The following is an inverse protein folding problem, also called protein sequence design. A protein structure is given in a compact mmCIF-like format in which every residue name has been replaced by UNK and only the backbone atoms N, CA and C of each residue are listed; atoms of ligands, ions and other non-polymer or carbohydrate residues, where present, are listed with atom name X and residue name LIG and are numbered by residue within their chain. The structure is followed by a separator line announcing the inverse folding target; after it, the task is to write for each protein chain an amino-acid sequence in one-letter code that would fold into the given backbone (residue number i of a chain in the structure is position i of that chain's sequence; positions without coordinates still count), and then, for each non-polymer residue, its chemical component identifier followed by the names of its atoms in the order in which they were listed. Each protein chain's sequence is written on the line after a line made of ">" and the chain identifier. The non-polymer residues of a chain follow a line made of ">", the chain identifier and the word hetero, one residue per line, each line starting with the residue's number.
data_IF_907140566509
#
_entry.id   IF_907140566509
#
_cell.length_a   1.000
_cell.length_b   1.000
_cell.length_c   1.000
_cell.angle_alpha   90.00
_cell.angle_beta   90.00
_cell.angle_gamma   90.00
#
_symmetry.space_group_name_H-M   'P 1'
#
loop_
_entity.id
_entity.type
_entity.pdbx_description
1 polymer ?
#
# COMPACT_ATOMS: atom_id res chain seq x y z
N UNK A 1 -35.02 0.33 24.25
CA UNK A 1 -33.66 -0.45 24.59
C UNK A 1 -32.57 0.61 24.45
N UNK A 2 -32.10 1.10 25.50
CA UNK A 2 -31.14 2.47 25.80
C UNK A 2 -29.91 2.15 25.17
N UNK A 3 -29.36 3.02 24.26
CA UNK A 3 -28.14 2.84 23.56
C UNK A 3 -26.91 3.08 24.72
N UNK A 4 -26.43 1.83 25.57
CA UNK A 4 -25.01 2.35 26.08
C UNK A 4 -23.93 2.80 25.52
N UNK A 5 -23.97 3.89 26.10
CA UNK A 5 -22.91 4.93 25.50
C UNK A 5 -21.44 3.92 25.47
N UNK A 6 -20.95 4.23 24.11
CA UNK A 6 -20.30 3.40 23.42
C UNK A 6 -19.27 4.01 24.38
N UNK A 7 -18.66 2.96 25.27
CA UNK A 7 -16.97 3.99 25.90
C UNK A 7 -16.38 3.63 24.93
N UNK A 8 -15.62 4.90 24.95
CA UNK A 8 -14.36 5.43 23.98
C UNK A 8 -13.52 4.10 24.07
N UNK A 9 -13.20 3.45 22.96
CA UNK A 9 -11.98 2.34 22.78
C UNK A 9 -10.71 3.02 23.74
N UNK A 10 -10.39 4.41 23.55
CA UNK A 10 -8.79 4.96 24.12
C UNK A 10 -8.45 4.63 25.45
N UNK A 11 -9.85 4.20 26.32
CA UNK A 11 -9.99 4.23 27.65
C UNK A 11 -9.49 2.15 28.20
N UNK A 12 -9.28 1.78 26.98
CA UNK A 12 -8.69 0.40 26.90
C UNK A 12 -7.06 0.34 26.77
N UNK A 13 -6.56 0.21 27.95
CA UNK A 13 -5.02 0.66 27.60
C UNK A 13 -3.98 -0.10 26.76
N UNK A 14 -4.74 -1.34 26.28
CA UNK A 14 -3.84 -2.32 25.19
C UNK A 14 -4.09 -1.37 23.83
N UNK A 15 -4.98 -1.45 23.98
CA UNK A 15 -5.69 -0.55 22.50
C UNK A 15 -5.30 0.85 22.14
N UNK A 16 -5.25 1.87 23.14
CA UNK A 16 -4.61 2.92 23.12
C UNK A 16 -2.99 3.11 23.03
N UNK A 17 -1.82 2.04 23.32
CA UNK A 17 -0.95 1.66 22.90
C UNK A 17 -0.57 1.00 21.54
N UNK A 18 -1.56 0.15 20.86
CA UNK A 18 -1.05 -0.07 19.86
C UNK A 18 -1.61 0.90 18.76
N UNK A 19 -2.78 2.06 19.15
CA UNK A 19 -3.10 2.97 18.33
C UNK A 19 -2.03 3.83 18.12
N UNK A 20 -1.69 4.35 18.87
CA UNK A 20 -0.48 4.97 19.55
C UNK A 20 0.71 4.63 18.96
N UNK A 21 1.52 3.90 19.10
CA UNK A 21 2.65 2.92 18.48
C UNK A 21 2.55 2.84 16.86
N UNK A 22 1.13 2.71 16.32
CA UNK A 22 0.56 2.10 15.13
C UNK A 22 0.89 3.98 14.48
N UNK A 23 0.62 4.97 14.99
CA UNK A 23 0.17 6.59 14.95
C UNK A 23 1.78 6.80 14.79
N UNK A 24 2.58 6.84 15.47
CA UNK A 24 3.96 7.19 15.57
C UNK A 24 4.41 6.74 14.34
N UNK A 25 4.97 5.72 14.20
CA UNK A 25 5.12 4.69 12.87
C UNK A 25 4.74 5.15 11.77
N UNK A 26 3.68 5.33 11.68
CA UNK A 26 3.06 5.92 10.69
C UNK A 26 3.46 7.47 9.94
N UNK A 27 3.80 8.16 10.69
CA UNK A 27 4.13 9.51 10.64
C UNK A 27 5.39 9.50 10.17
N UNK A 28 6.09 8.72 11.15
CA UNK A 28 7.53 8.53 10.91
C UNK A 28 7.89 8.13 9.39
N UNK A 29 7.37 6.96 9.16
CA UNK A 29 7.67 6.43 7.99
C UNK A 29 7.58 7.24 6.69
N UNK A 30 6.34 7.88 6.44
CA UNK A 30 6.13 9.11 5.74
C UNK A 30 7.13 10.34 5.67
N UNK A 31 7.72 10.33 7.22
CA UNK A 31 9.19 10.83 6.35
C UNK A 31 10.18 10.48 6.11
N UNK A 32 10.62 9.58 5.87
CA UNK A 32 11.63 8.45 5.71
C UNK A 32 11.26 8.01 3.89
N UNK A 33 9.74 7.62 3.90
CA UNK A 33 10.24 7.46 2.29
C UNK A 33 10.28 8.90 1.44
N UNK A 34 10.36 10.17 2.14
CA UNK A 34 10.92 11.54 1.34
C UNK A 34 12.51 11.12 1.62
N UNK A 35 12.96 11.08 3.05
CA UNK A 35 14.33 11.54 3.28
C UNK A 35 15.09 10.66 2.40
N UNK A 36 14.96 9.15 2.63
CA UNK A 36 15.91 8.50 2.19
C UNK A 36 16.06 8.73 0.53
N UNK A 37 14.94 8.97 -0.42
CA UNK A 37 15.22 8.92 -1.71
C UNK A 37 16.09 10.66 -1.73
N UNK A 38 15.64 11.43 -1.07
CA UNK A 38 16.49 12.47 -1.04
C UNK A 38 17.84 12.18 -0.70
N UNK A 39 18.59 11.74 0.68
CA UNK A 39 19.58 10.92 0.50
C UNK A 39 20.29 10.61 -0.44
N UNK A 40 20.13 9.47 -1.38
CA UNK A 40 20.04 8.91 -2.62
C UNK A 40 20.42 9.90 -3.33
N UNK A 41 19.55 10.69 -3.58
CA UNK A 41 19.71 11.99 -5.13
C UNK A 41 20.82 12.41 -4.57
N UNK A 42 20.55 14.02 -3.26
CA UNK A 42 21.10 14.62 -2.81
C UNK A 42 22.55 14.50 -2.35
N UNK A 43 22.55 14.00 -1.21
CA UNK A 43 23.73 13.71 -0.30
C UNK A 43 24.47 12.93 -1.14
N UNK A 44 24.49 11.71 -1.37
CA UNK A 44 24.97 10.78 -2.30
C UNK A 44 25.46 11.24 -3.39
N UNK A 45 24.40 12.06 -4.27
CA UNK A 45 24.78 12.51 -5.85
C UNK A 45 24.79 10.89 -6.36
N UNK A 46 23.90 10.02 -6.03
CA UNK A 46 24.15 8.53 -6.42
C UNK A 46 23.47 8.49 -8.06
N UNK A 47 23.87 7.98 -9.07
CA UNK A 47 23.29 7.88 -10.60
C UNK A 47 21.63 7.67 -10.31
N UNK A 48 21.08 8.04 -11.64
CA UNK A 48 19.49 8.25 -11.71
C UNK A 48 18.93 6.23 -11.33
N UNK A 49 20.23 5.58 -12.00
CA UNK A 49 19.93 4.05 -12.44
C UNK A 49 20.26 3.51 -10.65
N UNK A 50 20.93 4.04 -9.99
CA UNK A 50 20.88 3.84 -8.78
C UNK A 50 20.07 4.17 -7.42
N UNK A 51 19.01 4.87 -7.77
CA UNK A 51 18.50 5.56 -7.19
C UNK A 51 17.15 5.16 -7.61
N UNK A 52 16.88 4.55 -9.10
CA UNK A 52 15.98 3.73 -9.39
C UNK A 52 16.33 2.67 -8.68
N UNK A 53 17.35 1.63 -8.74
CA UNK A 53 17.91 0.40 -7.97
C UNK A 53 17.06 0.29 -6.50
N UNK A 54 17.21 1.26 -5.66
CA UNK A 54 17.04 1.14 -4.41
C UNK A 54 15.16 1.63 -4.22
N UNK A 55 14.64 2.19 -5.03
CA UNK A 55 13.37 1.85 -5.21
C UNK A 55 12.81 0.36 -5.36
N UNK A 56 13.89 -0.42 -6.14
CA UNK A 56 13.36 -1.81 -6.84
C UNK A 56 13.66 -3.08 -5.41
N UNK A 57 14.55 -2.51 -4.67
CA UNK A 57 14.93 -2.92 -3.72
C UNK A 57 14.67 -3.00 -2.52
N UNK A 58 13.43 -1.75 -2.10
CA UNK A 58 12.80 -1.22 -1.17
C UNK A 58 11.23 -2.36 -1.37
N UNK A 59 11.42 -2.55 -2.71
CA UNK A 59 9.90 -3.41 -3.01
C UNK A 59 9.80 -4.05 -2.95
N UNK A 60 11.29 -5.08 -3.37
CA UNK A 60 11.25 -6.83 -3.35
C UNK A 60 10.99 -7.53 -2.43
N UNK A 61 11.44 -7.18 -1.27
CA UNK A 61 10.81 -8.04 0.09
C UNK A 61 9.35 -8.28 -0.25
N UNK A 62 8.60 -7.84 -0.78
CA UNK A 62 7.08 -8.00 -0.81
C UNK A 62 6.73 -8.92 -1.93
N UNK A 63 7.25 -8.85 -2.89
CA UNK A 63 7.50 -9.95 -4.38
C UNK A 63 7.42 -10.94 -3.66
N UNK A 64 9.27 -11.56 -2.79
CA UNK A 64 9.91 -12.73 -2.47
C UNK A 64 9.01 -12.93 -0.98
N UNK A 65 8.66 -12.58 0.21
CA UNK A 65 8.22 -12.68 1.34
C UNK A 65 6.93 -12.44 1.64
N UNK A 66 5.54 -11.83 0.91
CA UNK A 66 4.56 -11.59 1.19
C UNK A 66 3.43 -12.73 1.17
N UNK A 67 3.96 -14.16 0.32
CA UNK A 67 3.34 -15.51 0.20
C UNK A 67 3.94 -16.39 1.66
N UNK A 68 5.55 -16.49 1.87
CA UNK A 68 5.89 -17.71 2.84
C UNK A 68 5.31 -16.51 4.35
N UNK A 69 5.43 -15.30 4.84
CA UNK A 69 4.89 -14.64 5.58
C UNK A 69 4.24 -15.12 6.73
N UNK A 70 2.91 -15.16 5.38
CA UNK A 70 1.63 -15.55 6.45
C UNK A 70 1.91 -17.36 7.52
N UNK A 71 2.37 -18.06 6.56
CA UNK A 71 2.94 -19.03 6.68
C UNK A 71 3.56 -19.42 8.11
N UNK A 72 4.33 -18.54 8.33
CA UNK A 72 5.42 -17.80 9.30
C UNK A 72 5.17 -17.40 10.15
N UNK A 73 4.20 -16.16 10.22
CA UNK A 73 3.75 -15.24 11.62
C UNK A 73 2.73 -16.45 12.14
N UNK A 74 1.63 -17.36 11.40
CA UNK A 74 1.26 -17.72 12.23
C UNK A 74 1.42 -19.39 13.21
N UNK A 75 3.14 -19.23 12.99
CA UNK A 75 4.16 -20.32 14.23
C UNK A 75 5.04 -19.35 15.02
N UNK A 76 4.39 -17.97 15.48
CA UNK A 76 5.09 -17.31 16.02
C UNK A 76 4.08 -16.67 16.84
N UNK A 77 4.20 -16.27 18.23
CA UNK A 77 3.91 -15.11 19.06
C UNK A 77 3.66 -13.58 18.41
N UNK A 78 2.64 -13.53 17.52
CA UNK A 78 2.25 -12.29 16.87
C UNK A 78 3.05 -10.95 16.98
N UNK A 79 2.38 -10.77 19.07
CA UNK A 79 3.21 -10.21 19.43
C UNK A 79 5.01 -9.66 19.11
N UNK A 80 5.98 -10.60 19.48
CA UNK A 80 7.22 -10.58 19.11
C UNK A 80 7.70 -10.38 17.88
N UNK A 81 6.36 -10.74 16.48
CA UNK A 81 6.85 -10.31 15.30
C UNK A 81 7.12 -9.16 15.20
N UNK A 82 5.97 -8.22 15.68
CA UNK A 82 5.67 -6.56 15.97
C UNK A 82 7.11 -5.76 16.93
N UNK A 83 7.49 -6.47 18.06
CA UNK A 83 8.81 -6.06 18.29
C UNK A 83 9.52 -6.15 17.80
N UNK A 84 10.01 -7.36 16.93
CA UNK A 84 11.42 -7.56 16.27
C UNK A 84 11.12 -6.88 15.25
N UNK A 85 10.03 -6.70 14.44
CA UNK A 85 9.77 -5.84 13.25
C UNK A 85 10.39 -4.84 13.24
N UNK A 86 9.47 -3.84 14.38
CA UNK A 86 9.87 -2.33 14.59
C UNK A 86 11.34 -1.77 15.78
N UNK A 87 11.89 -2.93 16.31
CA UNK A 87 13.67 -2.95 17.09
C UNK A 87 14.22 -3.66 15.61
N UNK A 88 13.81 -3.89 14.26
CA UNK A 88 15.00 -4.49 13.64
C UNK A 88 14.80 -3.14 12.61
N UNK A 89 13.42 -2.64 12.22
CA UNK A 89 13.76 -0.95 11.17
C UNK A 89 14.09 -0.25 12.12
N UNK A 90 13.92 0.38 13.03
CA UNK A 90 14.51 1.17 13.93
C UNK A 90 16.48 0.92 14.03
N UNK A 91 16.53 0.10 14.15
CA UNK A 91 18.24 -0.35 14.22
C UNK A 91 18.96 0.07 12.79
N UNK A 92 18.14 -0.58 11.86
CA UNK A 92 18.38 0.01 10.53
C UNK A 92 18.30 1.11 10.05
N UNK A 93 17.16 2.13 10.11
CA UNK A 93 16.97 3.18 9.91
C UNK A 93 18.31 4.31 10.86
N UNK A 94 18.53 3.92 12.42
CA UNK A 94 19.25 4.56 12.98
C UNK A 94 21.06 4.44 12.27
N UNK A 95 20.73 3.27 11.75
CA UNK A 95 22.86 3.37 11.12
C UNK A 95 22.93 4.34 9.94
N UNK A 96 21.94 4.42 9.23
CA UNK A 96 22.49 5.81 8.12
C UNK A 96 22.30 7.51 9.14
N UNK A 97 21.77 7.57 9.86
CA UNK A 97 22.67 8.73 10.80
C UNK A 97 24.12 8.77 11.36
N UNK A 98 23.87 7.43 11.62
CA UNK A 98 25.36 7.45 12.16
C UNK A 98 26.70 7.24 11.10
N UNK A 99 26.10 6.54 10.03
CA UNK A 99 27.32 6.39 9.02
C UNK A 99 27.57 7.82 8.28
N UNK A 100 26.32 8.74 7.64
CA UNK A 100 26.64 10.09 7.59
C UNK A 100 27.17 10.96 8.21
N UNK A 101 27.22 10.83 10.09
CA UNK A 101 27.76 11.83 10.34
C UNK A 101 29.63 11.07 10.58
N UNK A 102 29.92 9.61 10.46
CA UNK A 102 30.85 9.33 10.58
C UNK A 102 31.60 9.58 9.25
N UNK A 103 30.80 10.09 7.79
CA UNK A 103 31.43 10.46 6.42
C UNK A 103 31.45 9.21 5.47
N UNK A 104 31.01 7.91 6.32
CA UNK A 104 31.32 6.57 5.72
C UNK A 104 29.43 6.36 4.89
N UNK A 105 28.67 7.09 4.72
CA UNK A 105 27.45 6.69 4.35
C UNK A 105 27.38 6.36 2.26
N UNK A 106 27.16 5.29 2.13
CA UNK A 106 27.37 4.82 0.70
C UNK A 106 25.64 3.93 0.26
N UNK A 107 25.51 4.04 -1.30
CA UNK A 107 24.41 3.86 -1.32
C UNK A 107 24.04 2.51 -1.31
N UNK A 108 24.93 1.33 -1.17
CA UNK A 108 25.30 0.28 -0.34
C UNK A 108 24.44 0.14 0.56
N UNK A 109 24.75 0.71 1.57
CA UNK A 109 24.03 1.13 2.97
C UNK A 109 22.67 1.20 2.82
N UNK A 110 21.82 2.54 1.72
CA UNK A 110 20.75 2.48 1.79
C UNK A 110 19.90 0.98 1.30
N UNK A 111 20.07 0.36 0.03
CA UNK A 111 20.29 -0.78 -0.50
C UNK A 111 19.75 -1.85 0.67
N UNK A 112 21.08 -1.97 1.40
CA UNK A 112 20.36 -3.03 2.70
C UNK A 112 19.41 -2.38 3.59
N UNK A 113 19.45 -1.36 4.29
CA UNK A 113 18.61 -0.65 4.91
C UNK A 113 16.93 -1.22 4.39
N UNK A 114 16.94 -0.51 2.95
CA UNK A 114 16.00 -0.65 2.26
C UNK A 114 15.10 -2.12 2.24
N UNK A 115 16.20 -3.29 1.74
CA UNK A 115 15.96 -4.71 1.97
C UNK A 115 15.29 -5.27 3.05
N UNK A 116 16.31 -4.59 4.10
CA UNK A 116 15.52 -5.61 5.66
C UNK A 116 14.63 -4.83 6.04
N UNK A 117 14.22 -3.31 6.03
CA UNK A 117 13.16 -2.61 5.77
C UNK A 117 11.82 -3.38 5.36
N UNK A 118 12.03 -3.25 4.12
CA UNK A 118 11.07 -4.46 3.37
C UNK A 118 10.54 -5.41 3.70
N UNK A 119 11.39 -6.22 4.18
CA UNK A 119 11.46 -7.80 4.91
C UNK A 119 10.72 -7.75 6.21
N UNK A 120 10.81 -6.72 6.81
CA UNK A 120 10.84 -6.72 8.33
C UNK A 120 9.27 -5.66 8.10
N UNK A 121 8.70 -4.85 7.12
CA UNK A 121 7.66 -4.75 7.12
C UNK A 121 6.68 -5.51 6.79
N UNK A 122 6.77 -6.52 5.87
CA UNK A 122 6.25 -7.67 5.40
C UNK A 122 5.41 -8.32 6.55
N UNK A 123 6.52 -8.86 7.14
CA UNK A 123 6.30 -9.76 8.59
C UNK A 123 5.74 -8.53 9.42
N UNK A 124 5.83 -7.52 9.90
CA UNK A 124 4.88 -6.67 10.83
C UNK A 124 3.33 -6.83 10.05
N UNK A 125 3.33 -6.14 8.71
CA UNK A 125 1.73 -6.38 8.19
C UNK A 125 1.22 -7.57 8.48
N UNK A 126 1.56 -8.39 8.16
CA UNK A 126 0.84 -9.75 8.22
C UNK A 126 0.13 -10.51 9.97
N UNK A 127 1.37 -9.67 10.75
CA UNK A 127 1.25 -9.76 11.60
C UNK A 127 0.34 -8.55 12.80
N UNK A 128 0.48 -7.58 12.10
CA UNK A 128 -0.74 -6.34 12.57
C UNK A 128 -1.93 -6.60 12.45
N UNK A 129 -2.57 -7.21 11.17
CA UNK A 129 -3.61 -7.72 11.17
C UNK A 129 -4.28 -8.61 11.84
N UNK A 130 -3.78 -9.71 12.20
CA UNK A 130 -4.07 -10.39 13.11
C UNK A 130 -3.95 -10.03 14.41
N UNK A 131 -3.23 -9.32 15.38
CA UNK A 131 -3.39 -8.86 16.14
C UNK A 131 -3.87 -7.88 17.01
N UNK A 132 -4.96 -6.81 16.22
CA UNK A 132 -5.63 -6.32 16.46
C UNK A 132 -7.38 -6.68 16.84
N UNK A 133 -7.57 -8.19 16.45
CA UNK A 133 -8.73 -9.52 17.04
C UNK A 133 -8.18 -9.83 18.48
N UNK A 134 -6.96 -9.69 18.52
CA UNK A 134 -6.41 -10.60 20.24
C UNK A 134 -6.84 -9.57 21.24
N UNK A 135 -6.50 -8.45 21.08
CA UNK A 135 -7.17 -6.64 22.00
C UNK A 135 -8.25 -6.55 22.05
N UNK A 136 -9.27 -6.60 21.27
CA UNK A 136 -10.49 -6.29 21.15
C UNK A 136 -11.72 -7.13 21.13
N UNK A 137 -13.15 -6.83 21.33
CA UNK A 137 -13.80 -7.91 21.18
C UNK A 137 -14.54 -7.59 19.66
N UNK A 138 -15.29 -8.75 19.62
CA UNK A 138 -15.75 -8.74 17.71
C UNK A 138 -16.70 -7.39 17.50
N UNK A 139 -17.58 -7.00 18.77
CA UNK A 139 -18.15 -6.20 18.35
C UNK A 139 -17.60 -4.56 18.29
N UNK A 140 -16.20 -4.54 18.24
CA UNK A 140 -15.16 -3.42 18.88
C UNK A 140 -14.37 -3.46 17.63
N UNK A 141 -13.91 -4.14 17.00
CA UNK A 141 -13.44 -4.66 16.05
C UNK A 141 -13.64 -3.22 14.81
N UNK A 142 -14.82 -3.40 14.42
CA UNK A 142 -15.12 -2.00 12.80
C UNK A 142 -14.48 -0.69 13.72
N UNK A 143 -15.20 -0.27 14.72
CA UNK A 143 -14.69 0.73 15.58
C UNK A 143 -12.58 1.21 15.50
N UNK A 144 -12.40 0.01 15.96
CA UNK A 144 -10.68 -0.52 15.82
C UNK A 144 -10.15 0.18 14.91
N UNK A 145 -10.40 -0.46 13.74
CA UNK A 145 -10.46 -0.37 12.94
C UNK A 145 -10.56 0.94 12.14
N UNK A 146 -11.74 1.46 11.75
CA UNK A 146 -11.92 2.73 11.99
C UNK A 146 -10.78 3.60 12.37
N UNK A 147 -10.04 3.84 13.49
CA UNK A 147 -9.65 4.24 14.51
C UNK A 147 -7.92 4.90 13.17
N UNK A 148 -7.72 2.65 13.96
CA UNK A 148 -6.09 2.98 12.56
C UNK A 148 -6.47 3.53 11.33
N UNK A 149 -7.59 3.39 10.37
CA UNK A 149 -7.67 3.84 9.03
C UNK A 149 -7.59 5.17 8.97
N UNK A 150 -8.15 5.98 10.26
CA UNK A 150 -8.01 7.71 10.48
C UNK A 150 -6.36 8.09 10.43
N UNK A 151 -5.85 7.35 11.57
CA UNK A 151 -4.35 7.65 11.05
C UNK A 151 -3.53 7.10 10.27
N UNK A 152 -3.89 6.60 9.60
CA UNK A 152 -3.30 6.27 8.05
C UNK A 152 -3.62 6.72 7.16
N UNK A 153 -4.54 7.77 7.01
CA UNK A 153 -5.23 8.92 6.65
C UNK A 153 -4.47 9.64 6.59
N UNK A 154 -4.48 9.84 8.12
CA UNK A 154 -3.52 11.32 8.30
C UNK A 154 -2.65 11.71 7.93
N UNK A 155 -1.48 10.09 8.41
CA UNK A 155 -0.39 10.39 8.07
C UNK A 155 -0.24 9.90 6.21
N UNK A 156 -0.53 9.47 5.96
CA UNK A 156 -0.92 9.90 3.87
C UNK A 156 -0.55 10.90 3.77
N UNK A 157 -1.34 12.02 4.13
CA UNK A 157 -1.56 13.05 3.92
C UNK A 157 -0.51 14.36 4.40
N UNK A 158 0.00 14.31 6.08
CA UNK A 158 0.56 14.92 6.27
C UNK A 158 1.97 14.72 6.70
N UNK A 159 2.37 13.17 6.47
CA UNK A 159 3.62 12.58 6.68
C UNK A 159 4.67 12.70 5.69
N UNK A 160 4.72 13.27 4.61
CA UNK A 160 5.37 13.56 3.46
C UNK A 160 6.17 15.03 3.49
N UNK A 161 4.59 16.12 3.74
CA UNK A 161 4.74 17.65 4.16
C UNK A 161 5.37 17.90 5.18
N UNK A 162 5.20 16.80 6.34
CA UNK A 162 6.05 16.90 7.56
C UNK A 162 7.53 16.34 7.79
N UNK A 163 7.64 15.33 6.60
CA UNK A 163 9.57 15.13 6.29
C UNK A 163 9.99 16.02 5.45
N UNK A 164 8.94 16.58 4.50
CA UNK A 164 9.62 18.07 3.41
C UNK A 164 10.91 19.26 4.58
N UNK A 165 9.77 19.62 5.52
CA UNK A 165 9.77 20.40 6.48
C UNK A 165 10.81 19.88 7.78
N UNK A 166 10.68 18.74 7.50
CA UNK A 166 11.87 18.45 8.63
C UNK A 166 13.07 18.28 8.34
N UNK A 167 13.30 17.61 7.12
CA UNK A 167 14.87 17.53 6.02
C UNK A 167 15.04 19.46 6.09
N UNK A 168 14.09 19.96 5.84
CA UNK A 168 14.63 21.11 5.78
C UNK A 168 15.05 22.40 6.93
N UNK A 169 14.66 21.67 7.65
CA UNK A 169 14.88 22.58 9.26
C UNK A 169 16.20 21.70 9.62
N UNK A 170 16.01 20.12 9.55
CA UNK A 170 17.03 19.57 10.25
C UNK A 170 18.27 19.47 9.45
N UNK A 171 18.34 18.24 8.82
CA UNK A 171 19.17 17.40 7.64
C UNK A 171 17.99 16.00 7.14
N UNK A 172 18.38 15.50 6.11
CA UNK A 172 17.95 14.22 5.48
C UNK A 172 18.24 12.95 6.79
N UNK A 173 19.40 13.13 7.06
CA UNK A 173 19.63 11.73 7.55
C UNK A 173 18.97 12.12 9.45
N UNK A 174 19.46 13.22 9.39
CA UNK A 174 18.35 13.54 11.20
C UNK A 174 16.70 13.39 11.14
N UNK A 175 16.12 13.60 10.14
CA UNK A 175 14.81 13.27 9.65
C UNK A 175 14.48 11.57 9.78
N UNK A 176 14.97 11.07 9.24
CA UNK A 176 15.70 9.55 9.18
C UNK A 176 15.81 9.05 11.11
N UNK A 177 16.39 9.47 11.28
CA UNK A 177 16.68 9.41 12.96
C UNK A 177 15.34 9.19 13.44
N UNK A 178 14.27 10.53 13.60
CA UNK A 178 12.93 10.92 13.77
C UNK A 178 12.39 9.52 13.60
N UNK A 179 12.22 8.95 12.54
CA UNK A 179 11.77 7.95 11.73
C UNK A 179 12.09 6.52 12.91
N UNK A 180 13.33 5.85 13.01
CA UNK A 180 14.10 5.31 13.89
C UNK A 180 13.29 5.33 15.15
N UNK A 181 13.42 6.65 15.76
CA UNK A 181 12.92 6.84 16.87
C UNK A 181 11.45 6.13 16.93
N UNK A 182 10.85 6.81 15.82
CA UNK A 182 9.25 6.40 16.18
C UNK A 182 9.27 4.91 16.02
N UNK A 183 10.20 4.31 15.54
CA UNK A 183 9.66 2.72 15.40
C UNK A 183 10.48 1.95 16.70
N UNK A 184 11.44 2.77 17.56
CA UNK A 184 12.00 2.08 19.20
C UNK A 184 10.72 2.60 20.03
N UNK A 185 9.97 3.72 19.76
CA UNK A 185 8.79 4.11 20.57
C UNK A 185 7.68 3.07 20.48
N UNK A 186 7.41 2.51 19.48
CA UNK A 186 6.40 1.68 18.64
C UNK A 186 6.68 0.57 19.58
N UNK A 187 7.82 -0.37 19.37
CA UNK A 187 8.60 -1.46 20.05
C UNK A 187 8.41 -1.29 21.79
N UNK A 188 8.93 0.06 22.26
CA UNK A 188 8.74 0.31 23.82
C UNK A 188 6.71 0.04 24.38
N UNK A 189 5.87 0.63 23.63
CA UNK A 189 4.59 0.58 23.46
C UNK A 189 4.09 -0.87 23.64
N UNK A 190 4.36 -1.48 22.35
CA UNK A 190 3.78 -2.96 22.06
C UNK A 190 4.59 -4.00 23.58
N UNK A 191 5.64 -3.62 23.74
CA UNK A 191 6.14 -3.84 24.70
C UNK A 191 5.43 -3.98 26.30
N UNK A 192 4.98 -2.81 26.10
CA UNK A 192 3.96 -2.65 27.35
C UNK A 192 2.85 -2.94 27.70
N UNK A 193 1.87 -3.60 25.96
CA UNK A 193 0.67 -4.39 26.48
C UNK A 193 0.87 -5.29 27.21
N UNK A 194 0.24 -5.72 28.00
CA UNK A 194 -0.36 -6.83 28.95
C UNK A 194 -1.45 -7.75 28.31
N UNK A 195 -0.55 -8.82 28.21
CA UNK A 195 -1.16 -9.79 27.42
C UNK A 195 -2.52 -10.22 28.41
N UNK A 196 -3.44 -10.61 28.08
CA UNK A 196 -4.55 -11.46 28.74
C UNK A 196 -4.64 -12.71 28.73
N UNK A 197 -4.96 -13.11 29.84
CA UNK A 197 -5.34 -15.30 29.35
C UNK A 197 -5.65 -15.47 28.43
N UNK A 198 -6.23 -14.76 27.34
CA UNK A 198 -7.10 -14.68 26.67
C UNK A 198 -6.05 -15.39 24.91
N UNK A 199 -4.71 -14.13 25.32
CA UNK A 199 -3.87 -14.36 24.22
C UNK A 199 -3.02 -15.70 24.25
N UNK A 200 -3.00 -16.29 24.94
CA UNK A 200 -2.11 -17.71 25.54
C UNK A 200 -2.39 -18.73 24.50
N UNK A 201 -4.01 -18.69 24.84
CA UNK A 201 -4.91 -19.34 24.68
C UNK A 201 -5.22 -19.60 22.92
N UNK A 202 -5.67 -18.15 22.19
CA UNK A 202 -5.58 -17.83 21.15
C UNK A 202 -3.99 -18.66 20.25
N UNK A 203 -3.26 -17.65 20.78
CA UNK A 203 -1.60 -18.72 20.51
C UNK A 203 -1.90 -19.71 20.22
N UNK A 204 -2.38 -20.86 20.81
CA UNK A 204 -2.25 -22.44 20.74
C UNK A 204 -3.38 -22.81 19.97
N UNK A 205 -4.35 -22.12 19.88
CA UNK A 205 -5.34 -22.38 18.84
C UNK A 205 -5.60 -22.24 17.26
N UNK A 206 -4.88 -20.82 17.10
CA UNK A 206 -4.22 -20.46 15.71
C UNK A 206 -2.86 -21.71 15.59
N UNK A 207 -2.67 -22.88 16.15
CA UNK A 207 -2.64 -24.05 15.27
C UNK A 207 -3.71 -24.66 14.78
N UNK A 208 -4.81 -24.43 14.93
CA UNK A 208 -5.76 -25.36 13.40
C UNK A 208 -5.95 -24.73 12.29
N UNK A 209 -5.59 -25.09 11.64
CA UNK A 209 -5.57 -24.52 9.85
C UNK A 209 -7.26 -24.14 9.61
N UNK A 210 -8.57 -23.99 10.33
CA UNK A 210 -9.55 -23.97 10.05
C UNK A 210 -9.63 -22.07 10.49
N UNK A 211 -9.24 -21.36 11.52
CA UNK A 211 -9.17 -20.21 11.58
C UNK A 211 -8.57 -19.18 10.63
N UNK A 212 -7.69 -19.29 9.74
CA UNK A 212 -6.95 -18.90 8.39
C UNK A 212 -7.81 -18.24 7.71
N UNK A 213 -9.10 -18.38 7.99
CA UNK A 213 -9.86 -18.15 6.09
C UNK A 213 -10.61 -16.81 6.49
N UNK A 214 -11.21 -15.89 7.62
CA UNK A 214 -11.67 -14.94 8.39
C UNK A 214 -11.03 -13.96 7.95
N UNK A 215 -9.16 -13.79 8.26
CA UNK A 215 -8.33 -12.86 8.15
C UNK A 215 -8.14 -11.79 7.19
N UNK A 216 -8.49 -12.29 6.09
CA UNK A 216 -8.38 -11.96 4.56
C UNK A 216 -9.13 -10.32 4.21
N UNK A 217 -10.20 -10.03 4.37
CA UNK A 217 -10.67 -9.07 4.14
C UNK A 217 -10.43 -7.56 4.71
N UNK A 218 -9.66 -7.36 5.58
CA UNK A 218 -9.02 -6.39 6.47
C UNK A 218 -7.84 -5.69 5.63
N UNK A 219 -7.06 -6.82 4.42
CA UNK A 219 -5.60 -6.61 4.01
C UNK A 219 -5.55 -5.34 2.83
N UNK A 220 -7.20 -5.34 2.35
CA UNK A 220 -7.47 -4.38 0.92
C UNK A 220 -7.28 -3.40 0.69
N UNK A 221 -7.49 -2.92 2.21
CA UNK A 221 -7.35 -0.98 2.31
C UNK A 221 -5.98 -0.68 1.90
N UNK A 222 -5.02 -1.29 3.02
CA UNK A 222 -3.42 -0.92 3.33
C UNK A 222 -2.68 -0.69 2.49
N UNK A 223 -2.88 -1.58 1.14
CA UNK A 223 -1.83 -1.79 0.84
C UNK A 223 -1.87 -1.83 -0.77
N UNK A 224 -3.04 -0.70 -1.27
CA UNK A 224 -3.26 -0.13 -3.00
C UNK A 224 -3.18 1.03 -2.65
N UNK A 225 -2.26 1.96 -2.16
CA UNK A 225 -2.03 3.51 -1.72
C UNK A 225 -3.26 3.95 -0.73
N UNK A 226 -3.07 3.97 0.24
CA UNK A 226 -3.29 5.04 1.51
C UNK A 226 -4.87 5.76 0.85
N UNK A 227 -5.68 5.59 1.41
CA UNK A 227 -7.11 6.08 1.46
C UNK A 227 -7.84 5.52 0.85
N UNK A 228 -8.97 5.44 1.93
CA UNK A 228 -10.58 5.37 1.48
C UNK A 228 -11.50 4.90 0.62
N UNK A 229 -11.55 3.61 1.29
CA UNK A 229 -12.92 3.12 1.48
C UNK A 229 -13.54 2.24 2.78
N UNK A 230 -13.69 3.06 4.22
CA UNK A 230 -15.03 2.54 4.89
C UNK A 230 -16.09 2.70 4.57
N UNK A 231 -16.87 2.40 3.80
CA UNK A 231 -18.74 2.77 3.78
C UNK A 231 -18.93 0.77 3.20
N UNK A 232 -19.84 0.61 4.40
CA UNK A 232 -20.85 -0.60 4.29
C UNK A 232 -20.03 -2.32 4.03
N UNK A 233 -19.88 -2.12 5.83
CA UNK A 233 -20.09 -3.73 5.86
C UNK A 233 -21.53 -3.96 6.84
N UNK A 234 -22.52 -3.94 6.78
CA UNK A 234 -23.31 -4.16 7.47
C UNK A 234 -24.44 -5.28 6.73
N UNK A 235 -24.96 -6.22 7.27
CA UNK A 235 -25.21 -7.49 6.87
C UNK A 235 -24.67 -8.77 5.80
N UNK A 236 -24.24 -9.72 6.85
CA UNK A 236 -24.37 -10.95 6.41
C UNK A 236 -24.11 -11.73 7.79
N UNK A 237 -24.80 -12.13 8.40
CA UNK A 237 -24.79 -13.20 9.66
C UNK A 237 -26.00 -13.83 9.60
N UNK A 238 -25.51 -15.27 9.05
CA UNK A 238 -26.02 -16.89 9.11
C UNK A 238 -25.34 -17.12 7.45
N UNK A 239 -24.19 -17.56 7.93
CA UNK A 239 -24.07 -18.69 7.40
C UNK A 239 -22.67 -19.65 8.26
N UNK A 240 -23.16 -21.18 8.04
CA UNK A 240 -22.01 -21.67 8.89
C UNK A 240 -20.73 -22.05 7.68
N UNK A 241 -19.68 -21.43 8.05
CA UNK A 241 -18.38 -21.37 7.36
C UNK A 241 -18.00 -22.35 6.76
N UNK A 242 -16.98 -22.75 6.09
CA UNK A 242 -16.84 -23.89 4.90
C UNK A 242 -16.67 -25.28 6.28
N UNK A 243 -17.24 -26.16 5.95
CA UNK A 243 -16.49 -27.63 6.78
C UNK A 243 -15.30 -28.13 5.93
N UNK A 244 -14.39 -28.91 7.11
CA UNK A 244 -13.17 -29.50 6.84
C UNK A 244 -13.06 -30.25 5.71
N UNK A 245 -14.27 -30.44 4.82
CA UNK A 245 -14.26 -31.26 3.89
C UNK A 245 -13.79 -30.71 2.62
N UNK A 246 -14.08 -29.33 2.47
CA UNK A 246 -13.85 -27.99 1.44
C UNK A 246 -12.00 -27.71 1.75
N UNK A 247 -11.22 -28.23 2.42
CA UNK A 247 -9.67 -27.63 2.44
C UNK A 247 -9.17 -28.26 1.38
N UNK A 248 -9.08 -27.53 0.23
CA UNK A 248 -8.64 -27.55 -1.00
C UNK A 248 -7.37 -29.00 -0.63
N UNK A 249 -7.42 -29.73 -1.46
CA UNK A 249 -6.20 -30.70 -2.15
C UNK A 249 -5.27 -30.48 -2.40
N UNK A 250 -4.22 -29.33 -2.24
CA UNK A 250 -3.08 -29.16 -2.92
C UNK A 250 -2.24 -28.34 -1.96
N UNK A 251 -1.00 -28.27 -2.81
CA UNK A 251 -0.06 -27.13 -2.10
C UNK A 251 0.02 -25.77 -2.12
N UNK A 252 0.48 -25.18 -1.37
CA UNK A 252 0.32 -23.32 -1.88
C UNK A 252 0.61 -22.88 -3.10
N UNK A 253 1.34 -23.73 -3.96
CA UNK A 253 1.54 -23.51 -5.59
C UNK A 253 0.46 -24.02 -6.06
N UNK A 254 -0.28 -25.14 -5.79
CA UNK A 254 -1.39 -25.32 -6.42
C UNK A 254 -2.53 -23.92 -6.20
N UNK A 255 -2.75 -23.66 -5.10
CA UNK A 255 -3.37 -22.68 -4.64
C UNK A 255 -3.43 -21.35 -5.56
N UNK A 256 -1.67 -21.06 -5.55
CA UNK A 256 -1.57 -19.79 -6.56
C UNK A 256 -1.90 -19.99 -8.10
N UNK A 257 -1.73 -21.19 -8.32
CA UNK A 257 -1.74 -21.52 -9.96
C UNK A 257 -3.43 -21.63 -9.63
N UNK A 258 -4.24 -22.02 -9.25
CA UNK A 258 -6.05 -22.26 -9.18
C UNK A 258 -6.11 -20.52 -9.51
N UNK A 259 -6.15 -19.68 -8.59
CA UNK A 259 -6.07 -18.05 -8.20
C UNK A 259 -5.84 -17.42 -9.70
N UNK A 260 -4.14 -17.75 -10.38
CA UNK A 260 -3.85 -17.43 -11.32
C UNK A 260 -4.56 -17.48 -12.63
N UNK A 261 -5.18 -18.73 -12.72
CA UNK A 261 -5.90 -19.38 -13.89
C UNK A 261 -7.42 -19.10 -13.91
N UNK A 262 -8.26 -18.60 -12.69
CA UNK A 262 -9.10 -18.52 -12.83
C UNK A 262 -9.69 -17.03 -13.07
N UNK A 263 -8.12 -16.04 -12.61
CA UNK A 263 -7.83 -14.32 -12.84
C UNK A 263 -8.16 -14.38 -14.76
N UNK A 264 -6.76 -15.11 -15.38
CA UNK A 264 -6.74 -15.40 -16.47
C UNK A 264 -7.70 -15.52 -17.19
N UNK A 265 -8.72 -16.94 -16.96
CA UNK A 265 -10.10 -16.96 -17.87
C UNK A 265 -11.15 -16.17 -17.82
N UNK A 266 -11.37 -15.46 -16.57
CA UNK A 266 -12.31 -14.92 -15.96
C UNK A 266 -12.52 -13.26 -16.84
N UNK A 267 -13.45 -13.48 -17.71
CA UNK A 267 -14.14 -12.33 -18.57
C UNK A 267 -13.26 -10.64 -18.31
N UNK A 268 -13.36 -10.62 -16.46
CA UNK A 268 -13.42 -9.30 -16.29
C UNK A 268 -12.57 -9.42 -15.56
N UNK A 269 -11.92 -10.04 -14.77
CA UNK A 269 -11.07 -10.31 -13.40
C UNK A 269 -9.47 -9.82 -14.36
N UNK A 270 -9.19 -10.85 -15.47
CA UNK A 270 -8.17 -10.94 -16.68
C UNK A 270 -7.67 -9.29 -17.27
N UNK A 271 -8.60 -8.45 -17.18
CA UNK A 271 -8.63 -7.40 -18.42
C UNK A 271 -8.55 -6.08 -16.96
N UNK A 272 -9.25 -6.31 -16.22
CA UNK A 272 -8.58 -5.28 -14.49
C UNK A 272 -7.23 -5.54 -14.14
N UNK A 273 -6.72 -6.85 -14.36
CA UNK A 273 -5.63 -7.51 -13.48
C UNK A 273 -4.67 -7.01 -15.13
N UNK A 274 -4.65 -7.10 -15.95
CA UNK A 274 -3.83 -6.71 -17.12
C UNK A 274 -3.64 -4.87 -17.11
N UNK A 275 -5.21 -4.11 -16.94
CA UNK A 275 -4.83 -2.51 -16.93
C UNK A 275 -4.25 -2.42 -15.18
N UNK A 276 -4.17 -2.66 -14.26
CA UNK A 276 -3.52 -2.56 -12.92
C UNK A 276 -2.11 -2.95 -13.65
N UNK A 277 -1.96 -3.67 -13.32
CA UNK A 277 -0.17 -3.94 -13.78
C UNK A 277 0.14 -3.20 -14.54
N UNK A 278 -0.03 -3.52 -15.92
CA UNK A 278 0.20 -2.17 -16.85
C UNK A 278 0.59 -0.83 -16.53
N UNK A 279 -0.51 -0.42 -15.67
CA UNK A 279 -0.88 1.06 -14.96
C UNK A 279 0.62 0.94 -13.82
N UNK A 280 1.06 0.00 -13.15
CA UNK A 280 1.74 0.13 -12.11
C UNK A 280 3.29 -0.38 -12.66
N UNK A 281 3.29 -0.95 -13.87
CA UNK A 281 4.76 -1.01 -14.51
C UNK A 281 5.08 0.27 -15.26
N UNK A 282 4.04 1.17 -15.58
CA UNK A 282 4.64 2.27 -16.53
C UNK A 282 4.86 3.35 -15.77
N UNK A 283 3.71 3.44 -14.56
CA UNK A 283 4.10 4.68 -13.65
C UNK A 283 5.40 4.56 -12.86
N UNK A 284 6.01 3.26 -12.69
CA UNK A 284 7.08 3.04 -12.00
C UNK A 284 8.19 3.54 -12.73
N UNK A 285 8.43 3.36 -13.75
CA UNK A 285 9.43 3.33 -14.68
C UNK A 285 10.35 5.18 -14.51
N UNK A 286 9.02 6.04 -14.63
CA UNK A 286 8.96 7.15 -14.20
C UNK A 286 9.20 7.46 -12.91
N UNK A 287 8.84 6.67 -11.39
CA UNK A 287 8.15 6.86 -10.24
C UNK A 287 9.75 6.59 -9.26
N UNK A 288 10.35 5.54 -9.91
CA UNK A 288 11.39 5.12 -9.04
C UNK A 288 12.82 6.13 -9.61
N UNK A 289 12.68 6.91 -10.57
CA UNK A 289 14.00 8.13 -10.53
C UNK A 289 12.89 9.50 -10.39
N UNK A 290 11.93 9.59 -9.89
CA UNK A 290 11.12 10.91 -9.82
C UNK A 290 12.01 11.40 -8.77
N UNK A 291 12.86 11.12 -7.62
CA UNK A 291 13.35 11.90 -6.48
C UNK A 291 15.12 12.59 -7.40
N UNK A 292 15.44 11.88 -8.54
CA UNK A 292 16.73 12.73 -9.24
C UNK A 292 16.09 13.34 -9.82
N UNK A 293 14.48 13.12 -10.83
CA UNK A 293 13.87 14.21 -11.60
C UNK A 293 13.60 15.52 -10.80
N UNK A 294 12.88 15.45 -10.01
CA UNK A 294 12.51 16.38 -8.83
C UNK A 294 13.68 17.27 -8.51
N UNK A 295 14.49 16.78 -7.56
CA UNK A 295 15.76 17.53 -7.07
C UNK A 295 16.84 18.29 -7.76
N UNK A 296 17.31 17.50 -9.03
CA UNK A 296 18.46 17.64 -10.14
C UNK A 296 17.91 18.41 -11.30
N UNK A 297 16.97 17.72 -11.36
CA UNK A 297 16.96 17.90 -13.02
C UNK A 297 15.64 19.44 -12.44
N UNK A 298 14.81 19.49 -11.60
CA UNK A 298 13.46 20.87 -11.46
C UNK A 298 14.41 21.39 -10.47
N UNK A 299 15.28 21.19 -9.74
CA UNK A 299 15.80 22.15 -8.44
C UNK A 299 14.89 22.18 -6.98
N UNK A 300 13.82 21.12 -7.35
CA UNK A 300 12.95 21.08 -6.05
C UNK A 300 13.27 21.21 -4.64
N UNK A 301 12.81 22.22 -3.78
CA UNK A 301 13.08 21.71 -2.41
C UNK A 301 12.35 20.37 -1.58
N UNK A 302 12.67 19.67 -0.62
CA UNK A 302 12.06 19.23 0.09
C UNK A 302 11.11 19.47 0.43
N UNK A 303 10.43 20.56 0.73
CA UNK A 303 9.35 21.26 1.35
C UNK A 303 8.60 20.61 -0.31
N UNK A 304 9.06 21.57 -0.97
CA UNK A 304 8.12 21.45 -2.33
C UNK A 304 7.95 19.94 -2.40
N UNK A 305 8.57 19.08 -2.88
CA UNK A 305 8.26 17.56 -2.61
C UNK A 305 7.59 17.02 -1.47
N UNK A 306 7.68 17.48 -0.72
CA UNK A 306 6.69 17.00 1.15
C UNK A 306 5.22 17.70 0.31
N UNK A 307 5.31 18.91 0.11
CA UNK A 307 4.19 19.25 -0.60
C UNK A 307 2.90 18.84 -1.45
N UNK A 308 3.65 18.59 -2.61
CA UNK A 308 3.30 17.93 -3.64
C UNK A 308 2.83 16.04 -3.48
N UNK A 309 3.75 15.68 -2.08
CA UNK A 309 2.88 14.55 -1.72
C UNK A 309 1.91 14.86 -0.56
N UNK A 310 1.56 15.69 -0.17
CA UNK A 310 0.24 16.27 0.60
C UNK A 310 -0.96 16.64 -0.47
N UNK A 311 -0.31 17.40 -1.42
CA UNK A 311 -1.66 17.42 -2.26
C UNK A 311 -1.73 15.91 -2.80
N UNK A 312 -1.52 15.00 -3.40
CA UNK A 312 -1.63 13.84 -3.35
C UNK A 312 -2.07 12.78 -2.59
N UNK A 313 -2.25 13.10 -0.90
CA UNK A 313 -2.89 12.41 0.24
C UNK A 313 -4.18 13.52 0.09
N UNK A 314 -4.16 14.70 -0.16
CA UNK A 314 -5.69 15.09 -0.32
C UNK A 314 -6.55 14.79 -1.60
N UNK A 315 -5.84 14.60 -2.82
CA UNK A 315 -6.34 13.98 -3.99
C UNK A 315 -7.49 12.66 -3.37
N UNK A 316 -6.36 11.44 -2.92
CA UNK A 316 -7.08 10.23 -1.79
C UNK A 316 -8.38 10.82 -1.83
N UNK A 317 -8.42 11.91 -0.28
CA UNK A 317 -9.54 11.72 0.57
C UNK A 317 -10.55 12.24 -0.97
N UNK A 318 -10.41 12.88 -1.78
CA UNK A 318 -11.69 13.66 -2.52
C UNK A 318 -11.87 12.40 -3.50
N UNK A 319 -10.99 11.89 -3.87
CA UNK A 319 -11.43 10.76 -4.91
C UNK A 319 -12.53 10.11 -4.23
N UNK A 320 -11.92 9.52 -2.91
CA UNK A 320 -12.82 8.63 -2.30
C UNK A 320 -14.32 9.34 -2.16
N UNK A 321 -14.36 10.52 -1.86
CA UNK A 321 -15.61 10.89 -1.35
C UNK A 321 -16.81 10.81 -2.42
N UNK A 322 -15.68 11.32 -3.96
CA UNK A 322 -16.36 11.50 -4.94
C UNK A 322 -16.67 10.23 -6.17
N UNK A 323 -16.15 8.86 -5.86
CA UNK A 323 -16.27 7.72 -6.12
C UNK A 323 -17.62 7.32 -6.67
N UNK A 324 -18.51 6.86 -5.08
CA UNK A 324 -19.78 6.38 -5.26
C UNK A 324 -20.78 7.47 -6.12
N UNK A 325 -20.53 8.92 -5.82
CA UNK A 325 -21.13 9.93 -6.64
C UNK A 325 -21.68 9.54 -8.46
N UNK A 326 -19.79 9.43 -8.76
CA UNK A 326 -19.52 8.93 -10.27
C UNK A 326 -20.21 7.49 -10.52
N UNK A 327 -19.82 6.47 -9.78
CA UNK A 327 -20.67 5.42 -9.59
C UNK A 327 -22.26 5.09 -10.22
N UNK A 328 -23.15 6.34 -9.09
CA UNK A 328 -24.34 6.30 -9.51
C UNK A 328 -24.88 6.74 -10.61
N UNK A 329 -23.85 7.90 -10.86
CA UNK A 329 -24.54 8.85 -12.37
C UNK A 329 -23.81 8.05 -14.10
N UNK A 330 -22.65 7.06 -13.76
CA UNK A 330 -22.28 6.29 -14.95
C UNK A 330 -22.28 5.16 -15.12
N UNK A 331 -22.21 4.29 -14.02
CA UNK A 331 -21.94 2.65 -13.88
C UNK A 331 -20.97 2.53 -13.43
N UNK A 332 -20.95 1.88 -12.75
CA UNK A 332 -19.44 0.90 -12.09
C UNK A 332 -18.49 0.85 -13.39
N UNK A 333 -18.51 -0.21 -14.27
CA UNK A 333 -17.40 0.01 -15.20
C UNK A 333 -17.23 1.15 -16.35
N UNK A 334 -17.83 1.95 -16.16
CA UNK A 334 -17.48 3.36 -16.90
C UNK A 334 -16.80 3.94 -15.98
N UNK A 335 -17.08 4.12 -14.73
CA UNK A 335 -16.24 4.61 -13.50
C UNK A 335 -14.92 4.50 -13.53
N UNK A 336 -14.95 2.62 -13.76
CA UNK A 336 -13.28 2.06 -13.73
C UNK A 336 -12.78 2.52 -15.08
N UNK A 337 -13.14 2.23 -16.39
CA UNK A 337 -12.97 3.09 -17.59
C UNK A 337 -12.18 4.84 -17.08
N UNK A 338 -13.03 5.26 -16.75
CA UNK A 338 -12.97 7.01 -16.54
C UNK A 338 -11.81 6.94 -15.77
N UNK A 339 -11.30 6.39 -14.56
CA UNK A 339 -10.46 6.13 -13.44
C UNK A 339 -9.14 5.92 -14.81
N UNK A 340 -8.90 4.60 -14.77
CA UNK A 340 -8.02 4.66 -15.36
C UNK A 340 -7.35 5.05 -16.86
N UNK A 341 -8.23 5.66 -17.65
CA UNK A 341 -7.72 6.65 -19.22
C UNK A 341 -7.78 7.91 -18.43
N UNK A 342 -7.99 8.59 -17.35
CA UNK A 342 -7.65 10.14 -16.87
C UNK A 342 -6.69 9.52 -16.70
N UNK A 343 -5.87 9.30 -15.58
CA UNK A 343 -4.16 9.09 -15.40
C UNK A 343 -3.31 9.22 -15.93
N UNK A 344 -3.40 8.73 -17.61
CA UNK A 344 -2.38 9.11 -18.41
C UNK A 344 -2.54 10.51 -18.78
N UNK A 345 -3.43 10.82 -19.37
CA UNK A 345 -3.45 12.42 -19.51
C UNK A 345 -2.97 13.35 -19.07
N UNK A 346 -3.38 13.11 -17.87
CA UNK A 346 -2.98 14.02 -16.19
C UNK A 346 -1.49 13.57 -16.03
N UNK A 347 -0.97 12.57 -16.37
CA UNK A 347 0.38 12.35 -15.88
C UNK A 347 1.76 12.60 -16.82
N UNK A 348 0.89 12.93 -18.50
CA UNK A 348 1.94 13.91 -18.99
C UNK A 348 1.97 15.53 -18.87
N UNK A 349 1.82 16.38 -17.82
CA UNK A 349 1.78 17.60 -17.18
C UNK A 349 3.37 17.20 -15.91
N UNK A 350 3.62 15.67 -15.87
CA UNK A 350 4.65 15.41 -15.13
C UNK A 350 5.98 15.91 -15.82
N UNK A 351 5.96 15.50 -17.09
CA UNK A 351 7.69 15.98 -17.85
C UNK A 351 7.89 17.19 -18.54
N UNK A 352 6.42 18.20 -18.52
CA UNK A 352 6.14 19.47 -19.13
C UNK A 352 6.65 20.44 -18.50
N UNK A 353 6.87 20.12 -17.04
CA UNK A 353 6.78 20.79 -15.98
C UNK A 353 8.36 21.72 -16.20
N UNK A 354 8.54 22.69 -15.86
CA UNK A 354 9.69 23.57 -15.65
C UNK A 354 10.11 24.10 -14.35
N UNK A 355 11.51 24.16 -14.11
CA UNK A 355 11.59 24.75 -12.81
C UNK A 355 10.79 25.50 -12.15
N UNK A 356 10.20 26.77 -12.75
CA UNK A 356 9.20 27.97 -12.61
C UNK A 356 8.10 26.87 -12.11
N UNK A 357 7.72 26.17 -12.44
CA UNK A 357 6.35 25.54 -12.68
C UNK A 357 6.46 24.39 -11.78
N UNK A 358 7.47 23.67 -11.25
CA UNK A 358 7.06 22.39 -11.01
C UNK A 358 6.23 22.26 -9.72
N UNK A 359 6.36 23.10 -8.84
CA UNK A 359 5.37 23.09 -7.76
C UNK A 359 4.27 22.85 -8.33
N UNK A 360 3.36 23.82 -8.94
CA UNK A 360 2.53 24.12 -9.07
C UNK A 360 1.82 22.76 -10.15
N UNK A 361 2.60 22.59 -11.19
CA UNK A 361 2.04 21.62 -12.86
C UNK A 361 2.31 20.20 -12.06
N UNK A 362 3.27 19.96 -11.31
CA UNK A 362 3.55 18.36 -10.67
C UNK A 362 2.33 18.15 -9.65
N UNK A 363 2.22 19.59 -8.78
CA UNK A 363 0.98 18.98 -7.25
C UNK A 363 -0.17 18.88 -7.98
N UNK A 364 -0.63 19.69 -9.04
CA UNK A 364 -1.85 19.44 -9.29
C UNK A 364 -2.01 17.96 -10.62
N UNK A 365 -0.75 18.00 -10.89
CA UNK A 365 -1.08 16.30 -11.60
C UNK A 365 -1.01 15.32 -9.96
N UNK A 366 -0.18 15.22 -9.23
CA UNK A 366 0.23 14.38 -8.39
C UNK A 366 -1.62 14.25 -7.66
N UNK A 367 -2.14 15.39 -7.34
CA UNK A 367 -3.46 15.70 -6.87
C UNK A 367 -4.38 14.83 -7.86
N UNK A 368 -4.60 15.34 -9.09
CA UNK A 368 -5.74 15.26 -9.92
C UNK A 368 -5.55 13.62 -10.38
N UNK A 369 -4.22 12.55 -10.42
CA UNK A 369 -4.09 11.75 -10.46
C UNK A 369 -4.14 10.26 -9.64
N UNK A 370 -4.34 11.09 -8.51
CA UNK A 370 -4.83 10.17 -7.15
C UNK A 370 -6.02 10.37 -6.74
N UNK A 371 -6.72 11.36 -7.49
CA UNK A 371 -8.41 10.98 -7.21
C UNK A 371 -8.28 10.08 -8.26
N UNK A 372 -8.23 10.27 -9.34
CA UNK A 372 -8.54 9.21 -10.71
C UNK A 372 -8.02 7.99 -10.40
N UNK A 373 -7.16 7.75 -9.69
CA UNK A 373 -6.44 6.45 -9.06
C UNK A 373 -7.16 5.61 -8.23
N UNK A 374 -7.74 6.63 -6.81
CA UNK A 374 -8.90 6.22 -5.98
C UNK A 374 -10.06 5.78 -6.80
N UNK A 375 -11.06 6.80 -7.53
CA UNK A 375 -11.98 6.15 -8.56
C UNK A 375 -11.99 5.09 -9.10
N UNK A 376 -10.35 4.50 -9.50
CA UNK A 376 -9.97 3.21 -10.19
C UNK A 376 -9.89 2.14 -9.34
N UNK A 377 -9.53 2.28 -8.16
CA UNK A 377 -9.42 1.28 -7.60
C UNK A 377 -10.59 0.64 -6.49
N UNK A 378 -11.30 1.68 -6.09
CA UNK A 378 -12.20 1.43 -5.43
C UNK A 378 -13.35 1.16 -6.27
N UNK A 379 -13.94 1.28 -7.35
CA UNK A 379 -14.45 0.67 -7.86
C UNK A 379 -14.39 -0.48 -8.55
N UNK A 380 -12.99 -0.60 -9.21
CA UNK A 380 -12.31 -2.15 -9.18
C UNK A 380 -12.00 -3.29 -8.49
N UNK A 381 -12.09 -2.84 -6.95
CA UNK A 381 -11.84 -3.81 -6.02
C UNK A 381 -13.43 -4.43 -6.05
N UNK A 382 -14.05 -3.10 -5.10
CA UNK A 382 -15.86 -3.55 -5.24
C UNK A 382 -16.24 -4.70 -6.26
N UNK A 383 -16.17 -4.54 -7.42
CA UNK A 383 -16.55 -5.23 -8.59
C UNK A 383 -15.77 -6.83 -8.45
N UNK A 384 -14.52 -6.78 -8.36
CA UNK A 384 -13.89 -8.30 -8.35
C UNK A 384 -14.55 -9.23 -7.17
N UNK A 385 -14.57 -8.52 -5.88
CA UNK A 385 -15.34 -8.99 -4.54
C UNK A 385 -16.23 -9.41 -5.36
N UNK A 386 -17.20 -8.62 -5.75
CA UNK A 386 -19.24 -8.82 -5.91
C UNK A 386 -19.11 -10.10 -7.30
N UNK A 387 -18.27 -10.37 -8.03
CA UNK A 387 -18.20 -11.18 -9.06
C UNK A 387 -17.33 -12.61 -8.66
N UNK A 388 -16.47 -12.25 -7.66
CA UNK A 388 -15.97 -13.58 -6.95
C UNK A 388 -16.53 -14.45 -6.20
N UNK A 389 -16.86 -15.60 -6.20
CA UNK A 389 -16.96 -16.57 -5.02
C UNK A 389 -16.79 -16.41 -3.95
N UNK A 390 -16.83 -16.92 -2.80
CA UNK A 390 -16.66 -16.60 -1.66
C UNK A 390 -15.21 -17.37 -1.23
N UNK A 391 -15.59 -18.84 -2.02
CA UNK A 391 -14.30 -19.69 -1.86
C UNK A 391 -13.47 -19.69 -2.53
N UNK A 392 -13.12 -18.97 -3.01
CA UNK A 392 -12.00 -18.33 -4.09
C UNK A 392 -10.84 -16.72 -3.68
N UNK A 393 -12.29 -15.99 -3.18
CA UNK A 393 -11.81 -14.31 -2.55
C UNK A 393 -10.17 -14.58 -2.50
N UNK A 394 -9.93 -15.39 -1.24
CA UNK A 394 -8.71 -15.21 -0.96
C UNK A 394 -7.17 -15.22 -1.96
N UNK A 395 -8.12 -16.67 -2.83
CA UNK A 395 -6.97 -17.22 -3.62
C UNK A 395 -6.93 -15.84 -5.17
N UNK A 396 -8.25 -15.39 -5.18
CA UNK A 396 -7.89 -14.30 -6.63
C UNK A 396 -7.10 -12.96 -5.79
N UNK A 397 -7.70 -12.62 -4.59
CA UNK A 397 -6.65 -11.45 -3.94
C UNK A 397 -5.20 -11.79 -4.10
N UNK A 398 -4.78 -12.37 -3.39
CA UNK A 398 -3.08 -13.37 -3.48
C UNK A 398 -2.67 -13.45 -4.34
N UNK A 399 -3.74 -13.49 -5.41
CA UNK A 399 -2.93 -14.22 -7.18
C UNK A 399 -3.07 -12.26 -8.01
N UNK A 400 -4.23 -11.71 -7.68
CA UNK A 400 -3.86 -10.27 -7.99
C UNK A 400 -3.12 -9.49 -7.55
N UNK A 401 -2.56 -9.53 -6.29
CA UNK A 401 -1.58 -8.95 -5.26
C UNK A 401 -0.19 -8.93 -6.21
N UNK A 402 0.34 -10.47 -5.92
CA UNK A 402 0.85 -11.23 -6.93
C UNK A 402 1.36 -10.40 -8.52
N UNK A 403 0.11 -10.61 -9.19
CA UNK A 403 0.13 -9.61 -10.54
C UNK A 403 0.79 -8.54 -10.50
N UNK A 404 -0.54 -7.84 -9.64
CA UNK A 404 -0.05 -6.38 -9.96
C UNK A 404 1.24 -5.93 -8.91
N UNK A 405 1.50 -6.18 -8.04
CA UNK A 405 2.74 -5.95 -7.56
C UNK A 405 4.09 -6.23 -7.76
N UNK A 406 4.21 -7.37 -8.37
CA UNK A 406 5.35 -7.59 -9.15
C UNK A 406 5.42 -6.87 -10.08
N UNK A 407 5.10 -6.31 -10.96
CA UNK A 407 5.11 -5.31 -11.71
C UNK A 407 6.06 -4.05 -11.27
N UNK A 408 5.80 -3.58 -10.11
CA UNK A 408 6.32 -2.47 -9.49
C UNK A 408 7.76 -2.30 -9.47
N UNK A 409 8.79 -3.47 -8.78
CA UNK A 409 9.97 -3.69 -8.91
C UNK A 409 10.81 -4.14 -10.42
N UNK A 410 9.70 -4.91 -11.41
CA UNK A 410 10.17 -4.63 -12.70
C UNK A 410 9.87 -3.39 -13.38
N UNK A 411 9.21 -2.24 -13.31
CA UNK A 411 9.06 -0.99 -13.88
C UNK A 411 9.92 0.03 -13.15
N UNK A 412 10.57 -0.41 -11.35
CA UNK A 412 11.65 0.44 -11.47
C UNK A 412 12.48 0.06 -11.96
N UNK A 413 13.46 -0.76 -12.44
CA UNK A 413 14.49 -1.67 -12.81
C UNK A 413 14.47 -0.58 -14.39
N UNK A 414 13.32 -0.64 -14.97
CA UNK A 414 13.59 -0.37 -16.37
C UNK A 414 13.54 0.95 -16.00
N UNK A 415 13.07 1.47 -15.57
CA UNK A 415 13.71 3.01 -15.01
C UNK A 415 14.87 3.48 -14.68
N UNK A 416 15.38 2.53 -13.88
CA UNK A 416 16.81 2.44 -13.33
C UNK A 416 17.51 2.36 -14.80
N UNK A 417 17.25 2.00 -15.90
CA UNK A 417 18.35 1.33 -16.97
C UNK A 417 18.09 2.26 -17.52
N UNK A 418 16.81 2.59 -18.29
CA UNK A 418 16.47 3.45 -19.08
C UNK A 418 16.85 4.63 -18.82
N UNK A 419 17.31 5.58 -17.47
CA UNK A 419 17.55 6.87 -17.12
C UNK A 419 19.28 6.55 -17.61
N UNK A 420 19.62 5.48 -17.11
CA UNK A 420 21.25 5.83 -17.72
C UNK A 420 21.65 5.69 -19.23
N UNK A 421 20.72 5.50 -19.92
CA UNK A 421 20.79 5.35 -21.28
C UNK A 421 20.49 6.22 -22.22
N UNK A 422 19.05 7.12 -21.62
CA UNK A 422 18.74 7.93 -22.70
C UNK A 422 17.85 9.16 -21.52
N UNK A 423 19.02 9.56 -20.44
CA UNK A 423 18.44 10.62 -19.54
C UNK A 423 17.20 10.32 -19.08
N UNK A 424 16.86 11.25 -17.35
CA UNK A 424 15.79 11.11 -16.49
C UNK A 424 14.70 11.70 -17.13
N UNK A 425 15.13 13.08 -17.96
CA UNK A 425 13.71 13.42 -18.60
C UNK A 425 13.19 12.84 -19.63
N UNK A 426 13.80 12.06 -20.44
CA UNK A 426 13.18 11.39 -21.49
C UNK A 426 12.97 9.97 -20.76
N UNK A 427 13.26 9.74 -20.00
CA UNK A 427 12.71 7.95 -18.82
C UNK A 427 11.30 8.84 -18.47
N UNK A 428 11.01 9.61 -18.15
CA UNK A 428 9.73 10.51 -17.45
C UNK A 428 8.87 10.51 -17.98
N UNK A 429 9.21 10.91 -19.59
CA UNK A 429 8.45 10.63 -20.96
C UNK A 429 7.93 9.75 -21.24
N UNK A 430 8.85 8.61 -21.79
CA UNK A 430 8.83 7.56 -21.62
C UNK A 430 7.14 7.12 -20.86
N UNK A 431 7.69 6.98 -19.54
CA UNK A 431 6.40 6.77 -18.48
C UNK A 431 5.16 7.12 -18.68
N UNK A 432 5.25 8.79 -18.72
CA UNK A 432 4.09 9.03 -19.16
C UNK A 432 3.39 8.84 -20.13
N UNK A 433 4.11 8.80 -21.71
CA UNK A 433 3.37 8.24 -23.04
C UNK A 433 3.15 6.98 -22.62
N UNK A 434 3.53 6.15 -22.14
CA UNK A 434 3.26 4.42 -21.70
C UNK A 434 2.20 4.41 -21.38
N UNK A 435 1.92 5.31 -20.22
CA UNK A 435 0.89 5.54 -18.98
C UNK A 435 -0.69 5.59 -19.80
N UNK A 436 -0.63 6.40 -20.95
CA UNK A 436 -1.31 6.95 -21.74
C UNK A 436 -2.26 5.66 -22.43
N UNK A 437 -1.71 4.27 -22.05
CA UNK A 437 -2.46 3.58 -22.89
C UNK A 437 -2.52 1.87 -22.09
N UNK A 438 -2.34 2.70 -20.02
CA UNK A 438 -2.24 1.21 -19.46
C UNK A 438 -3.97 1.20 -19.48
N UNK A 439 -4.86 2.04 -19.72
CA UNK A 439 -6.19 1.63 -19.76
C UNK A 439 -7.12 0.93 -20.84
N UNK A 440 -6.11 0.37 -22.31
CA UNK A 440 -6.26 -0.33 -22.86
C UNK A 440 -6.92 -1.56 -22.89
N UNK A 441 -6.64 -2.63 -22.00
CA UNK A 441 -7.31 -3.63 -21.80
C UNK A 441 -8.99 -3.99 -20.93
N UNK A 442 -9.29 -2.20 -19.94
CA UNK A 442 -10.12 -2.94 -19.81
C UNK A 442 -11.36 -1.84 -20.79
N UNK A 443 -10.79 -0.82 -21.62
CA UNK A 443 -11.39 -0.18 -22.76
C UNK A 443 -11.88 -1.31 -23.83
N UNK A 444 -11.13 -2.24 -24.06
CA UNK A 444 -11.41 -3.33 -25.51
C UNK A 444 -12.30 -4.91 -24.42
N UNK A 445 -12.34 -4.72 -23.08
CA UNK A 445 -13.21 -5.78 -22.57
C UNK A 445 -14.63 -5.24 -22.35
N UNK A 446 -15.33 -6.64 -21.63
CA UNK A 446 -16.93 -5.99 -21.49
C UNK A 446 -17.04 -5.18 -20.04
N UNK A 447 -16.09 -4.48 -19.78
CA UNK A 447 -16.11 -4.05 -17.89
C UNK A 447 -16.68 -2.46 -17.98
N UNK A 448 -16.73 -2.06 -19.31
CA UNK A 448 -16.93 -0.54 -19.40
C UNK A 448 -18.84 -0.75 -19.67
N UNK A 449 -19.57 -2.20 -19.89
CA UNK A 449 -20.97 -1.96 -20.06
C UNK A 449 -21.45 -2.50 -18.59
N UNK A 450 -20.93 -2.54 -17.69
CA UNK A 450 -21.46 -2.76 -16.53
C UNK A 450 -21.98 -1.45 -15.40
N UNK A 451 -23.32 -1.85 -15.28
CA UNK A 451 -23.66 -0.32 -15.15
C UNK A 451 -23.91 -0.42 -13.63
N UNK A 452 -24.45 -1.86 -12.59
CA UNK A 452 -24.24 -1.91 -11.51
C UNK A 452 -23.18 -3.07 -10.90
N UNK A 453 -23.20 -3.10 -9.64
CA UNK A 453 -22.33 -4.51 -9.01
C UNK A 453 -23.70 -5.20 -8.94
N UNK A 454 -22.85 -6.55 -9.83
CA UNK A 454 -24.01 -7.54 -9.31
C UNK A 454 -23.96 -8.24 -7.92
N UNK A 455 -25.32 -8.10 -7.60
CA UNK A 455 -25.64 -8.46 -5.90
C UNK A 455 -26.33 -9.74 -6.06
N UNK A 456 -25.46 -10.54 -6.00
CA UNK A 456 -25.62 -11.94 -5.42
C UNK A 456 -26.59 -13.44 -6.64
N UNK A 457 -26.09 -14.36 -6.44
CA UNK A 457 -26.25 -15.44 -7.39
C UNK A 457 -26.58 -15.34 -8.59
N UNK A 458 -25.54 -16.05 -9.54
CA UNK A 458 -25.77 -16.52 -11.08
C UNK A 458 -27.09 -16.84 -11.61
N UNK A 459 -27.40 -16.36 -12.05
CA UNK A 459 -28.95 -16.55 -12.68
C UNK A 459 -28.68 -18.12 -13.06
N UNK A 460 -29.45 -19.43 -13.16
CA UNK A 460 -29.00 -20.35 -13.45
C UNK A 460 -29.40 -20.09 -15.38
N UNK A 461 -28.27 -20.20 -16.06
CA UNK A 461 -28.14 -20.36 -17.37
C UNK A 461 -29.75 -21.19 -17.98
N UNK A 462 -30.13 -20.75 -18.47
CA UNK A 462 -31.38 -21.31 -19.62
C UNK A 462 -30.43 -22.43 -19.85
N UNK A 463 -30.87 -23.70 -20.06
CA UNK A 463 -30.66 -24.47 -21.09
C UNK A 463 -31.22 -24.46 -22.16
#
# INVERSE_FOLDING_TARGET
>A
MASAARRSLFRKPNFAKLWTAATISLFGTGVSQLAIPFIAAVILKAPAGEVGLLATIEFLPFLLFTLPAGVWVDRFPRRRILIIGDLGRGAMLVSIPIAAAAGVLTIWQLYLVGFVNGVMTVFFDVADQSYLPSILERDELADGNAKLQISQSAATILGQPMGGGIVALLTAPMAVLIDAISYLGSAALIVSIREGARDVVAGHRAASPIDAVDATEADQVAAGTSAGASVAVEAAVDDPGPTLADAPAGGMRAQIFDGLHFIIRHEYLGNIAATTGISNLFSNIGGAIFPVYAYRTLGMTPEAVGLIGGLAGAGILLGALVTTRIQERIGVGRTILLGAAATGPVGLLIPIASPETAVLIIGASFFLMSICNVVYNVSQVSLRQAITPDRMLGRMNASMRFLVWGTIPIGSLIGAGLSEVIGVQETVWVSAILSLFAFLPVLISKVPRIQTIPTGEPEPSAA
#
